data_IF_177678147550
#
_entry.id   IF_177678147550
#
_cell.length_a   1.000
_cell.length_b   1.000
_cell.length_c   1.000
_cell.angle_alpha   90.00
_cell.angle_beta   90.00
_cell.angle_gamma   90.00
#
_symmetry.space_group_name_H-M   'P 1'
#
loop_
_entity.id
_entity.type
_entity.pdbx_description
1 polymer ?
#
# COMPACT_ATOMS: atom_id res chain seq x y z
N UNK A 1 -34.33 17.15 -37.71
CA UNK A 1 -33.32 16.84 -36.63
C UNK A 1 -34.54 16.34 -35.17
N UNK A 2 -33.86 15.54 -34.59
CA UNK A 2 -34.34 14.88 -33.45
C UNK A 2 -33.79 14.92 -32.18
N UNK A 3 -34.39 14.49 -31.51
CA UNK A 3 -33.75 14.56 -29.93
C UNK A 3 -33.96 13.49 -28.93
N UNK A 4 -33.11 13.21 -28.63
CA UNK A 4 -33.58 12.01 -27.24
C UNK A 4 -34.38 12.83 -26.18
N UNK A 5 -35.18 11.54 -25.99
CA UNK A 5 -36.62 12.01 -24.93
C UNK A 5 -36.41 12.34 -23.83
N UNK A 6 -35.21 12.19 -22.50
CA UNK A 6 -35.41 13.13 -21.96
C UNK A 6 -34.45 13.95 -21.57
N UNK A 7 -33.42 13.86 -22.20
CA UNK A 7 -32.28 15.32 -22.26
C UNK A 7 -32.47 16.57 -23.02
N UNK A 8 -33.25 16.02 -24.45
CA UNK A 8 -33.63 16.85 -25.79
C UNK A 8 -32.01 16.81 -26.53
N UNK A 9 -31.08 15.11 -26.72
CA UNK A 9 -29.90 15.46 -27.33
C UNK A 9 -29.93 15.24 -28.55
N UNK A 10 -30.07 16.07 -29.35
CA UNK A 10 -29.76 16.64 -31.16
C UNK A 10 -29.21 15.93 -31.92
N UNK A 11 -29.96 14.61 -32.88
CA UNK A 11 -29.42 13.83 -34.09
C UNK A 11 -30.06 13.86 -35.25
N UNK A 12 -29.21 13.54 -36.39
CA UNK A 12 -30.30 13.79 -37.80
C UNK A 12 -30.26 11.90 -37.94
N UNK A 13 -31.35 12.14 -38.86
CA UNK A 13 -32.20 11.06 -39.07
C UNK A 13 -31.71 10.63 -41.15
N UNK A 14 -32.24 9.32 -41.18
CA UNK A 14 -31.66 8.84 -42.53
C UNK A 14 -32.14 9.46 -43.83
N UNK A 15 -33.59 9.83 -43.52
CA UNK A 15 -33.92 10.75 -44.97
C UNK A 15 -33.24 12.19 -45.13
N UNK A 16 -32.01 12.61 -44.62
CA UNK A 16 -30.88 13.43 -45.46
C UNK A 16 -29.61 13.29 -45.81
N UNK A 17 -29.33 11.95 -45.97
CA UNK A 17 -27.99 11.40 -46.58
C UNK A 17 -27.97 9.95 -47.17
N UNK A 18 -26.69 9.13 -48.11
CA UNK A 18 -26.41 8.73 -48.73
C UNK A 18 -25.66 7.37 -47.68
N UNK A 19 -25.42 7.90 -46.48
CA UNK A 19 -24.43 7.25 -45.67
C UNK A 19 -25.01 6.35 -44.28
N UNK A 20 -24.29 5.69 -43.45
CA UNK A 20 -24.46 5.14 -42.47
C UNK A 20 -24.23 6.09 -40.89
N UNK A 21 -23.85 7.53 -41.40
CA UNK A 21 -23.44 8.45 -40.61
C UNK A 21 -24.67 8.31 -39.60
N UNK A 22 -26.06 9.21 -40.12
CA UNK A 22 -27.35 9.43 -39.09
C UNK A 22 -27.48 7.80 -38.20
N UNK A 23 -26.98 7.11 -38.16
CA UNK A 23 -27.39 5.86 -37.52
C UNK A 23 -26.49 6.01 -36.40
N UNK A 24 -25.07 6.20 -36.55
CA UNK A 24 -23.96 6.36 -35.20
C UNK A 24 -24.25 7.65 -34.94
N UNK A 25 -24.44 8.60 -35.08
CA UNK A 25 -25.49 10.05 -34.49
C UNK A 25 -26.28 9.42 -33.45
N UNK A 26 -27.08 8.82 -34.32
CA UNK A 26 -28.33 8.34 -33.02
C UNK A 26 -27.95 7.64 -31.85
N UNK A 27 -27.08 6.47 -31.98
CA UNK A 27 -26.97 5.88 -31.23
C UNK A 27 -25.76 6.81 -30.11
N UNK A 28 -24.74 7.39 -30.62
CA UNK A 28 -24.13 8.57 -29.46
C UNK A 28 -24.58 9.23 -29.35
N UNK A 29 -26.17 10.12 -29.54
CA UNK A 29 -27.16 11.09 -28.64
C UNK A 29 -28.00 9.84 -27.70
N UNK A 30 -27.89 9.00 -28.18
CA UNK A 30 -28.94 7.56 -27.15
C UNK A 30 -27.86 7.23 -26.21
N UNK A 31 -26.42 6.74 -26.58
CA UNK A 31 -25.68 6.08 -25.33
C UNK A 31 -25.06 7.60 -24.11
N UNK A 32 -24.61 9.10 -24.62
CA UNK A 32 -24.81 10.23 -23.97
C UNK A 32 -26.15 10.12 -23.10
N UNK A 33 -27.01 10.26 -23.40
CA UNK A 33 -28.22 10.41 -23.04
C UNK A 33 -28.74 8.98 -21.50
N UNK A 34 -28.04 8.00 -22.04
CA UNK A 34 -28.02 7.14 -20.94
C UNK A 34 -26.79 7.41 -19.61
N UNK A 35 -25.68 8.17 -20.41
CA UNK A 35 -24.97 8.23 -19.19
C UNK A 35 -25.10 9.45 -18.20
N UNK A 36 -25.94 10.39 -19.09
CA UNK A 36 -26.32 11.73 -18.15
C UNK A 36 -27.09 11.14 -16.98
N UNK A 37 -28.12 10.03 -17.61
CA UNK A 37 -29.13 9.75 -16.86
C UNK A 37 -28.72 8.97 -15.77
N UNK A 38 -27.58 7.93 -15.58
CA UNK A 38 -27.15 7.02 -14.60
C UNK A 38 -25.91 8.20 -14.08
N UNK A 39 -25.59 9.25 -14.07
CA UNK A 39 -24.90 10.53 -13.66
C UNK A 39 -25.98 10.80 -12.37
N UNK A 40 -26.65 11.53 -13.37
CA UNK A 40 -28.31 12.11 -12.51
C UNK A 40 -28.60 11.45 -11.26
N UNK A 41 -28.93 9.64 -11.73
CA UNK A 41 -29.42 9.04 -10.63
C UNK A 41 -28.35 8.72 -9.39
N UNK A 42 -27.30 8.97 -9.66
CA UNK A 42 -26.60 9.30 -8.81
C UNK A 42 -26.34 10.26 -7.64
N UNK A 43 -26.95 11.64 -7.98
CA UNK A 43 -27.08 12.60 -7.38
C UNK A 43 -28.27 13.18 -6.67
N UNK A 44 -29.51 11.79 -6.98
CA UNK A 44 -30.72 12.23 -5.99
C UNK A 44 -30.42 12.13 -4.43
N UNK A 45 -31.06 12.13 -4.06
CA UNK A 45 -31.42 12.17 -2.66
C UNK A 45 -31.33 10.62 -2.08
N UNK A 46 -31.74 9.87 -2.88
CA UNK A 46 -31.64 7.78 -3.02
C UNK A 46 -30.54 7.67 -3.53
N UNK A 47 -30.29 8.17 -4.58
CA UNK A 47 -28.64 7.08 -5.18
C UNK A 47 -27.43 7.81 -4.19
N UNK A 48 -27.31 9.04 -2.96
CA UNK A 48 -26.45 9.53 -2.33
C UNK A 48 -27.03 8.70 -0.91
N UNK A 49 -27.79 8.23 -0.46
CA UNK A 49 -28.58 7.30 0.78
C UNK A 49 -27.52 5.96 0.64
N UNK A 50 -27.10 6.06 1.75
CA UNK A 50 -26.64 4.81 2.26
C UNK A 50 -27.89 3.28 2.36
N UNK A 51 -28.02 2.79 1.46
CA UNK A 51 -28.95 1.25 1.50
C UNK A 51 -28.22 0.73 2.57
N UNK A 52 -29.40 0.68 3.84
CA UNK A 52 -28.96 -0.01 5.06
C UNK A 52 -29.88 -1.09 5.53
N UNK A 53 -28.98 -2.48 5.36
CA UNK A 53 -29.75 -4.36 5.80
C UNK A 53 -29.54 -4.37 6.75
N UNK A 54 -29.88 -5.54 7.22
CA UNK A 54 -29.92 -6.29 8.97
C UNK A 54 -28.73 -7.69 8.61
N UNK A 55 -28.99 -8.41 6.96
CA UNK A 55 -28.14 -9.40 6.85
C UNK A 55 -27.90 -9.03 5.11
N UNK A 56 -26.94 -9.87 4.40
CA UNK A 56 -26.45 -9.71 3.04
C UNK A 56 -27.24 -10.02 2.13
N UNK A 57 -27.94 -10.98 2.51
CA UNK A 57 -29.49 -11.31 1.27
C UNK A 57 -29.84 -10.06 1.29
N UNK A 58 -30.37 -9.33 2.80
CA UNK A 58 -31.36 -8.43 2.67
C UNK A 58 -30.91 -7.34 1.73
N UNK A 59 -29.37 -6.85 1.65
CA UNK A 59 -28.71 -6.04 0.89
C UNK A 59 -29.00 -6.55 -0.91
N UNK A 60 -28.39 -7.33 -1.01
CA UNK A 60 -28.64 -8.69 -1.71
C UNK A 60 -29.64 -8.31 -3.04
N UNK A 61 -30.84 -8.20 -2.25
CA UNK A 61 -32.46 -8.46 -2.42
C UNK A 61 -32.44 -6.45 -2.88
N UNK A 62 -32.14 -5.69 -2.65
CA UNK A 62 -32.27 -4.40 -2.81
C UNK A 62 -31.70 -3.82 -3.99
N UNK A 63 -32.50 -2.65 -4.52
CA UNK A 63 -31.78 -2.24 -5.88
C UNK A 63 -31.05 -0.94 -4.97
N UNK A 64 -30.08 -0.94 -6.04
CA UNK A 64 -28.93 0.70 -5.85
C UNK A 64 -28.72 0.96 -6.95
N UNK A 65 -27.77 2.54 -6.91
CA UNK A 65 -27.27 2.84 -7.90
C UNK A 65 -25.75 2.26 -7.97
N UNK A 66 -25.41 2.53 -9.26
CA UNK A 66 -23.50 1.78 -9.51
C UNK A 66 -22.81 3.30 -8.30
N UNK A 67 -22.16 2.74 -7.16
CA UNK A 67 -21.22 3.33 -6.45
C UNK A 67 -21.88 4.26 -5.81
N UNK A 68 -23.25 3.53 -4.84
CA UNK A 68 -23.59 3.80 -3.93
C UNK A 68 -23.29 2.75 -2.75
N UNK A 69 -23.32 3.34 -1.36
CA UNK A 69 -22.85 2.85 -0.42
C UNK A 69 -24.05 1.73 0.23
N UNK A 70 -23.43 0.84 0.76
CA UNK A 70 -24.90 -0.25 1.05
C UNK A 70 -24.04 -0.22 2.56
N UNK A 71 -24.66 -1.11 3.69
CA UNK A 71 -23.98 -1.24 5.08
C UNK A 71 -25.06 -2.16 5.75
N UNK A 72 -24.54 -3.64 5.75
CA UNK A 72 -25.02 -4.27 6.92
C UNK A 72 -24.95 -4.75 8.21
N UNK A 73 -25.56 -4.89 9.17
CA UNK A 73 -25.37 -4.36 10.75
C UNK A 73 -25.65 -5.49 11.51
N UNK A 74 -26.45 -6.69 10.81
CA UNK A 74 -27.07 -7.76 12.16
C UNK A 74 -26.59 -9.24 11.38
N UNK A 75 -26.16 -9.31 10.20
CA UNK A 75 -25.77 -11.01 9.83
C UNK A 75 -24.87 -11.57 10.95
N UNK A 76 -25.81 -12.45 10.99
CA UNK A 76 -25.01 -13.71 12.04
C UNK A 76 -24.05 -14.65 11.51
N UNK A 77 -23.42 -14.47 10.26
CA UNK A 77 -22.39 -15.15 9.18
C UNK A 77 -20.96 -13.72 9.03
N UNK A 78 -20.88 -13.04 10.08
CA UNK A 78 -20.04 -11.80 10.10
C UNK A 78 -20.15 -11.48 9.01
N UNK A 79 -20.80 -11.20 7.84
CA UNK A 79 -20.89 -10.38 7.07
C UNK A 79 -21.02 -8.63 7.13
N UNK A 80 -21.17 -8.64 8.28
CA UNK A 80 -21.45 -6.77 8.43
C UNK A 80 -20.57 -5.79 7.91
N UNK A 81 -20.64 -4.76 7.59
CA UNK A 81 -19.74 -3.74 7.27
C UNK A 81 -20.12 -3.07 6.11
N UNK A 82 -19.69 -2.15 5.76
CA UNK A 82 -19.98 -0.97 4.46
C UNK A 82 -19.76 -2.26 2.89
N UNK A 83 -20.85 -2.03 2.21
CA UNK A 83 -20.49 -2.40 0.76
C UNK A 83 -20.62 -1.27 -0.38
N UNK A 84 -20.40 -1.62 -1.53
CA UNK A 84 -20.86 -0.64 -2.13
C UNK A 84 -21.25 -1.12 -3.59
N UNK A 85 -21.90 -0.74 -4.76
CA UNK A 85 -22.75 -1.04 -5.74
C UNK A 85 -21.83 -1.44 -6.79
N UNK A 86 -21.73 -2.36 -7.41
CA UNK A 86 -21.22 -2.51 -8.63
C UNK A 86 -22.13 -3.62 -9.57
N UNK A 87 -22.63 -2.70 -10.62
CA UNK A 87 -23.35 -3.62 -11.77
C UNK A 87 -24.34 -3.91 -10.77
N UNK A 88 -25.24 -5.05 -11.07
CA UNK A 88 -26.25 -5.88 -10.24
C UNK A 88 -25.83 -6.53 -8.98
N UNK A 89 -24.42 -6.15 -8.13
CA UNK A 89 -23.84 -6.89 -7.03
C UNK A 89 -23.42 -6.12 -6.01
N UNK A 90 -23.85 -6.46 -4.66
CA UNK A 90 -23.08 -5.13 -3.75
C UNK A 90 -21.76 -6.50 -3.02
N UNK A 91 -20.66 -5.38 -3.85
CA UNK A 91 -19.54 -5.59 -3.07
C UNK A 91 -18.83 -5.16 -1.80
N UNK A 92 -18.03 -6.10 -0.73
CA UNK A 92 -17.72 -6.09 0.10
C UNK A 92 -16.72 -4.70 0.14
N UNK A 93 -16.78 -3.36 0.77
CA UNK A 93 -15.44 -3.05 1.34
C UNK A 93 -14.73 -3.43 2.24
N UNK A 94 -13.91 -4.53 1.55
CA UNK A 94 -13.01 -4.94 2.51
C UNK A 94 -11.96 -4.02 3.32
N UNK A 95 -11.80 -3.48 4.56
CA UNK A 95 -11.09 -3.28 5.15
C UNK A 95 -9.91 -3.36 4.93
N UNK A 96 -9.01 -2.39 4.35
CA UNK A 96 -7.43 -2.68 3.16
C UNK A 96 -6.26 -2.70 4.60
N UNK A 97 -6.69 -4.19 4.97
CA UNK A 97 -5.38 -5.02 5.95
C UNK A 97 -3.99 -4.06 5.79
N UNK A 98 -3.41 -3.57 7.13
CA UNK A 98 -2.68 -2.82 6.74
C UNK A 98 -1.49 -3.61 6.63
N UNK A 99 -0.62 -3.35 5.63
CA UNK A 99 0.57 -4.18 4.84
C UNK A 99 1.76 -4.41 6.29
N UNK A 100 1.56 -5.51 6.26
CA UNK A 100 3.08 -6.08 8.07
C UNK A 100 4.36 -6.62 6.94
N UNK A 101 5.22 -6.27 7.63
CA UNK A 101 6.43 -7.39 6.51
C UNK A 101 7.29 -6.81 7.98
N UNK A 102 8.57 -8.46 7.18
CA UNK A 102 9.29 -8.34 8.55
C UNK A 102 10.49 -9.07 7.99
N UNK A 103 11.67 -9.27 8.41
CA UNK A 103 12.84 -10.03 7.69
C UNK A 103 13.73 -10.04 9.13
N UNK A 104 15.22 -10.94 9.17
CA UNK A 104 15.93 -11.09 9.57
C UNK A 104 17.09 -10.23 8.96
N UNK A 105 18.09 -9.52 9.54
CA UNK A 105 19.17 -9.18 8.47
C UNK A 105 20.59 -9.42 9.23
N UNK A 106 22.20 -9.44 8.39
CA UNK A 106 23.01 -9.87 8.74
C UNK A 106 23.95 -9.51 7.80
N UNK A 107 25.36 -9.53 7.78
CA UNK A 107 26.37 -8.82 6.29
C UNK A 107 26.19 -9.96 5.18
N UNK A 108 26.50 -10.87 5.71
CA UNK A 108 26.44 -12.13 4.60
C UNK A 108 25.03 -13.07 5.40
N UNK A 109 24.68 -13.60 4.23
CA UNK A 109 23.53 -15.28 4.00
C UNK A 109 24.86 -16.01 5.05
N UNK A 110 25.01 -15.88 6.31
CA UNK A 110 25.52 -16.67 7.66
C UNK A 110 26.39 -16.12 8.33
N UNK A 111 26.60 -14.52 8.02
CA UNK A 111 27.77 -14.36 8.97
C UNK A 111 27.04 -13.08 9.93
N UNK A 112 27.24 -13.29 11.41
CA UNK A 112 26.96 -12.53 12.42
C UNK A 112 28.21 -11.83 12.47
N UNK A 113 28.88 -10.73 11.80
CA UNK A 113 29.82 -10.10 11.38
C UNK A 113 29.41 -8.58 11.50
N UNK A 114 29.96 -7.82 12.55
CA UNK A 114 30.26 -6.08 12.80
C UNK A 114 31.69 -5.91 11.53
N UNK A 115 31.33 -5.11 10.39
CA UNK A 115 33.05 -4.44 10.18
C UNK A 115 32.71 -3.09 10.20
N UNK A 116 34.56 -3.09 10.78
CA UNK A 116 34.33 -1.46 10.42
C UNK A 116 34.77 -0.88 9.19
N UNK A 117 33.87 0.03 8.99
CA UNK A 117 33.52 1.08 7.91
C UNK A 117 31.95 0.64 7.48
N UNK A 118 31.27 1.74 6.49
CA UNK A 118 29.93 1.12 5.95
C UNK A 118 29.85 -0.47 5.80
N UNK A 119 28.62 -0.62 6.24
CA UNK A 119 27.97 -1.99 5.62
C UNK A 119 26.45 -1.97 5.46
N UNK A 120 26.11 -2.55 4.29
CA UNK A 120 24.15 -2.87 4.49
C UNK A 120 24.49 -4.51 4.04
N UNK A 121 23.24 -4.72 5.02
CA UNK A 121 22.69 -6.22 5.37
C UNK A 121 22.23 -6.62 4.33
N UNK A 122 22.36 -8.16 4.16
CA UNK A 122 21.52 -9.01 3.64
C UNK A 122 19.98 -9.40 4.46
N UNK A 123 19.06 -9.72 3.58
CA UNK A 123 17.52 -10.09 4.55
C UNK A 123 17.85 -11.89 4.21
N UNK A 124 17.04 -12.54 5.56
CA UNK A 124 16.37 -13.75 5.43
C UNK A 124 15.68 -13.92 6.37
N UNK A 125 14.83 -15.22 6.07
CA UNK A 125 13.40 -15.31 7.52
C UNK A 125 12.33 -14.24 6.70
N UNK A 126 12.59 -13.93 5.69
CA UNK A 126 10.80 -12.73 5.11
C UNK A 126 9.94 -13.37 5.65
N UNK A 127 8.93 -12.70 6.26
CA UNK A 127 7.28 -12.58 6.58
C UNK A 127 6.61 -11.48 6.47
N UNK A 128 5.13 -11.82 6.42
CA UNK A 128 4.31 -10.78 6.09
C UNK A 128 3.83 -10.86 4.73
N UNK A 129 3.68 -9.58 4.26
CA UNK A 129 2.87 -8.97 3.09
C UNK A 129 4.16 -9.03 1.67
N UNK A 130 3.05 -10.08 0.86
CA UNK A 130 3.96 -10.76 -0.79
C UNK A 130 4.06 -10.01 -1.32
N UNK A 131 3.48 -8.59 -1.55
CA UNK A 131 3.70 -7.55 -2.31
C UNK A 131 5.02 -6.46 -2.18
N UNK A 132 5.89 -6.58 -0.85
CA UNK A 132 7.04 -6.35 -0.47
C UNK A 132 7.76 -7.35 -1.04
N UNK A 133 8.90 -7.40 -1.86
CA UNK A 133 9.52 -7.85 -2.21
C UNK A 133 11.18 -7.42 -1.86
N UNK A 134 12.00 -8.81 -1.87
CA UNK A 134 13.09 -8.42 -1.66
C UNK A 134 14.37 -8.66 -2.57
N UNK A 135 15.07 -7.33 -2.89
CA UNK A 135 16.33 -7.98 -3.64
C UNK A 135 17.49 -7.18 -3.69
N UNK A 136 18.58 -7.47 -3.92
CA UNK A 136 19.51 -7.26 -3.80
C UNK A 136 20.41 -6.17 -4.98
N UNK A 137 21.28 -5.81 -4.10
CA UNK A 137 21.80 -4.33 -5.54
C UNK A 137 23.53 -4.92 -4.96
N UNK A 138 24.49 -4.06 -5.63
CA UNK A 138 26.24 -4.90 -5.39
C UNK A 138 26.61 -4.16 -3.50
N UNK A 139 25.62 -3.08 -2.70
CA UNK A 139 25.96 -2.92 -1.51
C UNK A 139 25.45 -3.89 -0.42
N UNK A 140 23.71 -4.64 -1.10
CA UNK A 140 23.23 -5.72 0.24
C UNK A 140 21.53 -5.89 -0.24
N UNK A 141 20.92 -6.24 0.62
CA UNK A 141 19.70 -6.48 0.00
C UNK A 141 18.91 -4.79 0.66
N UNK A 142 17.61 -4.86 -0.22
CA UNK A 142 16.63 -3.84 0.17
C UNK A 142 15.20 -4.71 -0.40
N UNK A 143 14.21 -3.76 0.81
CA UNK A 143 12.96 -4.12 0.37
C UNK A 143 12.59 -3.13 -0.48
N UNK A 144 11.35 -3.34 -1.87
CA UNK A 144 10.79 -2.52 -2.00
C UNK A 144 9.45 -2.38 -1.70
N UNK A 145 8.76 -1.32 -1.38
CA UNK A 145 7.75 -1.27 -0.42
C UNK A 145 6.76 -0.18 -1.47
N UNK A 146 5.53 -1.14 -1.53
CA UNK A 146 4.58 -0.25 -2.23
C UNK A 146 4.24 1.00 -1.68
N UNK A 147 3.77 1.65 -2.51
CA UNK A 147 3.02 3.39 -2.79
C UNK A 147 2.42 3.61 -1.29
N UNK A 148 2.71 4.80 -0.31
CA UNK A 148 2.12 5.21 0.63
C UNK A 148 3.55 5.02 1.89
N UNK A 149 2.80 5.17 3.18
CA UNK A 149 4.10 5.99 3.98
C UNK A 149 4.05 4.33 5.33
N UNK A 150 5.16 4.14 5.15
CA UNK A 150 5.53 3.18 6.13
C UNK A 150 6.13 3.79 7.79
N UNK A 151 5.82 2.84 8.27
CA UNK A 151 6.45 2.94 10.10
C UNK A 151 7.66 1.50 10.04
N UNK A 152 9.17 2.41 10.07
CA UNK A 152 10.20 1.14 9.85
C UNK A 152 10.88 1.03 11.12
N UNK A 153 11.54 -0.33 11.58
CA UNK A 153 11.81 -0.24 12.87
C UNK A 153 13.00 -1.18 12.49
N UNK A 154 14.24 -1.07 13.09
CA UNK A 154 15.34 -1.89 12.84
C UNK A 154 16.06 -2.25 14.60
N UNK A 155 16.10 -3.29 14.53
CA UNK A 155 16.72 -3.90 15.85
C UNK A 155 17.93 -4.47 16.06
N UNK A 156 19.16 -4.54 16.47
CA UNK A 156 20.10 -5.58 16.86
C UNK A 156 20.78 -5.68 18.05
N UNK A 157 21.24 -6.60 18.46
CA UNK A 157 22.16 -6.82 19.25
C UNK A 157 23.23 -7.49 19.22
N UNK A 158 24.84 -6.78 19.49
CA UNK A 158 26.23 -6.67 19.15
C UNK A 158 26.70 -6.60 20.53
N UNK A 159 28.29 -7.39 20.63
CA UNK A 159 29.52 -7.35 21.31
C UNK A 159 30.57 -7.29 20.74
N UNK A 160 32.01 -7.18 21.38
CA UNK A 160 32.96 -6.78 20.83
C UNK A 160 33.46 -5.30 19.88
N UNK A 161 32.93 -4.42 20.04
CA UNK A 161 32.82 -3.22 19.61
C UNK A 161 33.91 -2.48 21.14
N UNK A 162 34.78 -2.19 20.77
CA UNK A 162 35.79 -1.54 22.11
C UNK A 162 35.22 -0.79 22.91
N UNK A 163 35.97 -0.14 23.80
CA UNK A 163 36.00 0.95 24.96
C UNK A 163 35.61 2.70 23.48
N UNK A 164 35.33 3.46 23.81
CA UNK A 164 35.20 4.54 23.21
C UNK A 164 34.48 4.31 21.76
N UNK A 165 34.51 3.46 21.14
CA UNK A 165 33.78 3.41 20.10
C UNK A 165 32.72 3.39 19.66
N UNK A 166 32.27 4.17 18.35
CA UNK A 166 31.00 4.66 17.99
C UNK A 166 30.11 3.28 16.85
N UNK A 167 29.30 3.14 16.72
CA UNK A 167 28.19 2.51 16.33
C UNK A 167 26.87 3.24 15.59
N UNK A 168 26.48 2.70 14.36
CA UNK A 168 25.28 3.52 14.01
C UNK A 168 24.40 2.60 13.00
N UNK A 169 23.49 2.22 13.45
CA UNK A 169 22.56 1.39 12.43
C UNK A 169 21.46 2.59 11.96
N UNK A 170 21.22 2.54 10.84
CA UNK A 170 19.94 3.66 9.95
C UNK A 170 19.63 2.76 8.96
N UNK A 171 18.11 3.09 8.64
CA UNK A 171 17.54 2.62 7.31
C UNK A 171 17.88 3.74 6.03
N UNK A 172 18.70 3.23 5.18
CA UNK A 172 18.71 3.79 3.88
C UNK A 172 17.67 4.05 3.00
N UNK A 173 16.97 5.11 1.89
CA UNK A 173 16.30 4.71 1.15
C UNK A 173 16.80 4.35 0.13
N UNK A 174 16.28 3.79 -0.82
CA UNK A 174 16.60 3.58 -2.46
C UNK A 174 15.22 3.28 -3.03
N UNK A 175 15.49 4.68 -4.50
CA UNK A 175 14.64 4.57 -5.48
C UNK A 175 13.95 5.83 -5.17
N UNK A 176 12.36 5.99 -5.36
CA UNK A 176 11.42 6.39 -4.90
C UNK A 176 10.84 6.22 -3.25
N UNK A 177 12.13 6.04 -2.91
CA UNK A 177 11.00 6.18 -1.36
C UNK A 177 12.17 7.63 -0.82
N UNK A 178 12.07 7.99 0.40
CA UNK A 178 12.31 8.97 0.61
C UNK A 178 11.98 8.92 2.53
N UNK A 179 12.71 9.16 3.11
CA UNK A 179 13.25 9.23 4.71
C UNK A 179 12.19 10.83 5.29
N UNK A 180 11.40 10.71 6.17
CA UNK A 180 10.33 11.44 6.86
C UNK A 180 11.19 12.14 8.31
N UNK A 181 11.58 11.05 8.73
CA UNK A 181 12.07 11.31 10.65
C UNK A 181 13.98 10.71 9.77
N UNK A 182 14.17 10.95 11.42
CA UNK A 182 15.83 10.94 10.98
C UNK A 182 15.29 9.30 11.09
N UNK A 183 17.15 8.83 10.17
CA UNK A 183 16.93 7.34 9.73
C UNK A 183 17.95 6.49 10.24
N UNK A 184 18.60 7.32 11.29
CA UNK A 184 20.10 6.69 11.93
C UNK A 184 19.90 6.76 13.39
N UNK A 185 19.85 5.92 14.52
CA UNK A 185 20.66 6.11 15.88
C UNK A 185 22.13 5.76 15.63
N UNK A 186 22.21 6.01 17.19
CA UNK A 186 24.14 6.10 17.41
C UNK A 186 24.25 5.60 18.71
N UNK A 187 24.97 4.44 18.98
CA UNK A 187 25.73 4.03 20.32
C UNK A 187 27.05 4.93 20.20
N UNK A 188 27.36 4.92 21.44
CA UNK A 188 29.00 4.27 21.49
C UNK A 188 29.36 3.17 22.92
N UNK A 189 30.37 2.74 22.73
CA UNK A 189 30.38 1.69 23.78
C UNK A 189 31.62 1.52 25.01
N UNK A 190 31.20 1.25 26.04
CA UNK A 190 32.35 1.00 26.44
C UNK A 190 32.48 -0.76 27.35
N UNK A 191 33.56 -0.97 26.29
CA UNK A 191 34.05 -2.13 26.76
C UNK A 191 33.66 -3.41 25.81
N UNK A 192 34.00 -4.61 25.55
CA UNK A 192 33.13 -6.19 24.84
C UNK A 192 31.93 -6.14 25.37
N UNK A 193 30.90 -5.51 26.26
CA UNK A 193 30.51 -5.87 26.78
C UNK A 193 28.46 -5.81 25.88
N UNK A 194 27.93 -6.97 26.45
CA UNK A 194 26.86 -6.81 25.60
C UNK A 194 26.22 -5.54 25.50
N UNK A 195 25.38 -5.17 24.03
CA UNK A 195 24.49 -3.62 24.11
C UNK A 195 23.58 -4.36 22.59
N UNK A 196 22.56 -3.00 22.65
CA UNK A 196 21.95 -3.39 21.55
C UNK A 196 21.33 -1.93 21.52
N UNK A 197 20.83 -1.88 19.94
CA UNK A 197 20.93 0.03 19.43
C UNK A 197 19.19 -0.67 18.12
N UNK A 198 18.54 0.43 18.18
CA UNK A 198 17.39 0.46 17.83
C UNK A 198 17.13 1.73 17.12
N UNK A 199 16.68 1.82 15.71
CA UNK A 199 16.20 2.41 14.85
C UNK A 199 14.68 2.74 14.37
N UNK A 200 13.92 3.46 14.86
CA UNK A 200 13.04 3.43 14.25
C UNK A 200 12.63 4.80 13.20
N UNK A 201 12.19 4.86 12.10
CA UNK A 201 11.78 5.83 11.20
C UNK A 201 10.22 5.81 10.50
N UNK A 202 9.79 6.86 9.65
CA UNK A 202 9.29 6.77 8.98
C UNK A 202 9.31 7.18 7.82
N UNK A 203 9.18 6.30 6.40
CA UNK A 203 9.34 6.48 5.26
C UNK A 203 8.41 6.49 4.22
N UNK A 204 8.42 7.58 3.07
CA UNK A 204 7.05 7.75 2.61
C UNK A 204 7.96 6.75 0.95
N UNK A 205 7.29 6.19 0.22
CA UNK A 205 7.17 5.64 -1.15
C UNK A 205 6.38 5.63 -1.85
N UNK A 206 7.05 6.05 -3.38
CA UNK A 206 6.36 6.12 -4.84
C UNK A 206 5.87 4.46 -4.97
N UNK A 207 6.18 3.68 -4.92
CA UNK A 207 6.04 2.03 -5.24
C UNK A 207 6.99 1.55 -6.06
N UNK A 208 8.15 2.76 -6.61
CA UNK A 208 8.79 1.74 -7.53
C UNK A 208 10.60 1.90 -6.37
N UNK A 209 10.31 2.54 -5.18
CA UNK A 209 11.25 2.34 -4.14
C UNK A 209 11.36 1.74 -3.20
N UNK A 210 12.31 1.97 -2.11
CA UNK A 210 12.52 0.66 -0.80
C UNK A 210 13.68 0.79 0.31
N UNK A 211 13.42 0.32 1.23
CA UNK A 211 14.27 0.69 1.95
C UNK A 211 15.71 -0.46 2.41
N UNK A 212 16.93 -0.03 3.07
CA UNK A 212 17.91 -1.00 3.29
C UNK A 212 18.37 -0.88 4.49
N UNK A 213 18.79 -1.76 5.46
CA UNK A 213 19.65 -1.93 6.61
C UNK A 213 21.35 -1.02 6.12
N UNK A 214 21.52 -0.19 6.56
CA UNK A 214 22.91 0.18 6.82
C UNK A 214 23.23 0.15 8.31
N UNK A 215 24.96 0.20 8.01
CA UNK A 215 25.54 0.36 9.15
C UNK A 215 26.94 0.75 9.26
N UNK A 216 27.46 1.46 10.28
CA UNK A 216 28.79 1.75 10.39
C UNK A 216 29.15 1.38 11.82
N UNK A 217 30.50 1.37 11.45
CA UNK A 217 30.99 1.11 12.54
C UNK A 217 32.70 1.62 12.45
N UNK A 218 33.35 2.37 13.49
CA UNK A 218 34.91 2.33 13.38
C UNK A 218 35.44 1.58 14.18
N UNK A 219 35.18 -0.06 14.65
CA UNK A 219 35.72 -0.66 14.70
C UNK A 219 34.99 -2.07 14.42
N UNK A 220 35.33 -3.16 14.40
CA UNK A 220 35.11 -4.44 13.78
C UNK A 220 34.26 -5.03 14.87
N UNK A 221 33.25 -6.01 15.23
CA UNK A 221 32.60 -6.40 16.44
C UNK A 221 31.52 -7.59 15.87
N UNK A 222 30.74 -8.18 16.55
CA UNK A 222 30.16 -9.56 16.27
C UNK A 222 28.51 -9.31 16.84
N UNK A 223 27.78 -9.42 15.90
CA UNK A 223 26.44 -9.81 16.14
C UNK A 223 26.30 -10.95 17.31
N UNK A 224 25.18 -10.48 18.09
CA UNK A 224 24.58 -12.11 18.75
C UNK A 224 23.83 -12.49 17.84
N UNK A 225 23.05 -12.08 17.77
CA UNK A 225 22.08 -12.73 17.00
C UNK A 225 21.52 -12.05 15.72
N UNK A 226 21.41 -12.50 14.49
CA UNK A 226 20.57 -11.39 13.44
C UNK A 226 19.76 -10.66 13.65
N UNK A 227 19.69 -9.26 13.17
CA UNK A 227 19.36 -7.91 13.67
C UNK A 227 17.68 -8.27 12.75
N UNK A 228 16.70 -7.80 13.18
CA UNK A 228 15.04 -7.31 13.04
C UNK A 228 14.71 -6.27 12.10
N UNK A 229 14.37 -6.25 10.85
CA UNK A 229 13.85 -5.17 10.34
C UNK A 229 11.68 -5.82 10.01
N UNK A 230 11.53 -4.97 10.70
CA UNK A 230 9.67 -4.59 10.55
C UNK A 230 9.07 -3.46 9.95
N UNK A 231 8.30 -3.45 9.03
CA UNK A 231 8.00 -2.50 8.38
C UNK A 231 6.19 -2.45 8.67
N UNK A 232 5.58 -1.38 8.46
CA UNK A 232 3.92 -1.33 9.12
C UNK A 232 3.44 -0.38 8.34
N UNK A 233 2.52 -0.23 7.38
CA UNK A 233 2.03 -0.14 6.49
C UNK A 233 0.94 1.72 7.69
N UNK A 234 1.41 2.67 7.33
CA UNK A 234 0.64 3.92 8.00
C UNK A 234 -0.53 4.41 7.51
#
# INVERSE_FOLDING_TARGET
MKTTSVYGIPYIEADDLVSSAPTQFRQTAEGVEKVLREIDARATPEGVSPVTATTLETLESLEGVNGQSGVVTGDTMQRNGLYYRLGDAWHPVEIRQKRTWGCRFKRSANDLILNNGDTYMMFSNVTGSADIKTTANSKGAYAILPAGRWLVKEYMQFSGIADMTWLSIGVATVGGASSLLPSAAESSTSGNAFSAIECVTVIESDGTGGIQVSFHSNNSGIMRVAGYLNVVEL
#
